data_IF_853546031882
#
_entry.id   IF_853546031882
#
_cell.length_a   1.000
_cell.length_b   1.000
_cell.length_c   1.000
_cell.angle_alpha   90.00
_cell.angle_beta   90.00
_cell.angle_gamma   90.00
#
_symmetry.space_group_name_H-M   'P 1'
#
loop_
_entity.id
_entity.type
_entity.pdbx_description
1 polymer ?
#
# COMPACT_ATOMS: atom_id res chain seq x y z
N UNK A 1 -16.86 -70.35 -13.90
CA UNK A 1 -16.84 -69.25 -14.64
C UNK A 1 -16.83 -68.10 -13.09
N UNK A 2 -16.12 -67.02 -12.83
CA UNK A 2 -15.10 -66.81 -13.00
C UNK A 2 -14.09 -66.36 -11.85
N UNK A 3 -13.02 -66.66 -11.17
CA UNK A 3 -12.19 -65.69 -10.06
C UNK A 3 -12.12 -63.86 -10.18
N UNK A 4 -11.50 -63.73 -8.86
CA UNK A 4 -10.99 -62.78 -8.68
C UNK A 4 -12.20 -61.19 -9.05
N UNK A 5 -11.85 -60.05 -8.14
CA UNK A 5 -10.37 -59.77 -7.45
C UNK A 5 -10.97 -58.98 -6.23
N UNK A 6 -10.23 -58.47 -5.13
CA UNK A 6 -9.63 -57.61 -4.65
C UNK A 6 -10.14 -56.59 -3.97
N UNK A 7 -10.09 -56.07 -2.43
CA UNK A 7 -9.94 -55.07 -1.57
C UNK A 7 -8.78 -54.33 -1.71
N UNK A 8 -8.39 -52.93 -2.15
CA UNK A 8 -7.57 -52.33 -0.75
C UNK A 8 -8.13 -51.31 -0.44
N UNK A 9 -8.36 -51.10 1.11
CA UNK A 9 -8.11 -50.05 2.17
C UNK A 9 -7.12 -49.03 1.20
N UNK A 10 -7.36 -47.42 1.33
CA UNK A 10 -6.31 -46.80 1.13
C UNK A 10 -6.79 -45.46 1.92
N UNK A 11 -6.15 -45.11 3.50
CA UNK A 11 -6.52 -44.01 4.25
C UNK A 11 -6.13 -42.69 3.22
N UNK A 12 -6.82 -41.76 3.45
CA UNK A 12 -6.10 -40.26 3.14
C UNK A 12 -7.10 -39.28 4.10
N UNK A 13 -5.95 -39.24 5.09
CA UNK A 13 -6.60 -37.67 6.13
C UNK A 13 -6.25 -36.66 4.97
N UNK A 14 -7.57 -36.02 4.70
CA UNK A 14 -7.68 -35.20 3.61
C UNK A 14 -7.25 -34.02 4.82
N UNK A 15 -5.80 -33.99 4.73
CA UNK A 15 -5.20 -33.04 5.49
C UNK A 15 -5.72 -31.56 4.78
N UNK A 16 -7.10 -30.83 5.35
CA UNK A 16 -7.72 -29.46 5.45
C UNK A 16 -6.58 -28.95 6.30
N UNK A 17 -5.94 -28.76 5.61
CA UNK A 17 -4.25 -27.37 5.44
C UNK A 17 -6.13 -26.26 4.69
N UNK A 18 -6.25 -25.70 6.05
CA UNK A 18 -6.70 -24.72 6.38
C UNK A 18 -5.94 -23.80 5.75
N UNK A 19 -5.47 -23.32 4.44
CA UNK A 19 -4.83 -22.08 4.24
C UNK A 19 -5.25 -20.65 4.68
N UNK A 20 -4.85 -20.53 5.89
CA UNK A 20 -5.00 -19.34 6.68
C UNK A 20 -5.01 -18.15 5.52
N UNK A 21 -5.70 -18.12 4.96
CA UNK A 21 -5.97 -16.46 4.62
C UNK A 21 -5.66 -15.17 5.16
N UNK A 22 -4.73 -14.78 5.33
CA UNK A 22 -4.28 -13.33 6.63
C UNK A 22 -5.08 -12.50 5.86
N UNK A 23 -5.88 -11.73 6.41
CA UNK A 23 -6.55 -11.17 6.31
C UNK A 23 -5.90 -9.94 5.11
N UNK A 24 -6.67 -10.24 3.61
CA UNK A 24 -6.30 -9.55 2.89
C UNK A 24 -6.11 -8.19 2.86
N UNK A 25 -5.02 -7.97 2.88
CA UNK A 25 -4.80 -6.63 3.02
C UNK A 25 -4.86 -6.19 1.24
N UNK A 26 -6.25 -5.54 1.38
CA UNK A 26 -6.64 -4.50 0.24
C UNK A 26 -6.04 -3.60 -0.34
N UNK A 27 -5.39 -3.94 -1.34
CA UNK A 27 -4.39 -2.95 -2.04
C UNK A 27 -5.09 -2.15 -2.50
N UNK A 28 -5.74 -0.68 -1.89
CA UNK A 28 -6.89 -0.16 -2.84
C UNK A 28 -5.57 1.33 -3.74
N UNK A 29 -5.68 0.71 -4.59
CA UNK A 29 -5.00 2.10 -5.76
C UNK A 29 -5.90 3.30 -5.88
N UNK A 30 -5.41 4.32 -5.16
CA UNK A 30 -5.60 5.57 -6.02
C UNK A 30 -5.07 6.46 -7.02
N UNK A 31 -6.07 7.08 -7.78
CA UNK A 31 -4.90 8.27 -9.11
C UNK A 31 -6.25 9.61 -8.94
N UNK A 32 -4.95 10.30 -8.78
CA UNK A 32 -5.15 12.12 -9.36
C UNK A 32 -4.22 12.26 -10.16
N UNK A 33 -4.90 13.34 -10.78
CA UNK A 33 -3.90 14.67 -11.32
C UNK A 33 -2.34 14.28 -12.32
N UNK A 34 -2.78 12.69 -12.55
CA UNK A 34 -1.83 11.78 -13.44
C UNK A 34 -0.75 11.03 -12.36
N UNK A 35 -0.94 11.29 -11.38
CA UNK A 35 -0.53 10.36 -9.90
C UNK A 35 -0.81 9.53 -9.95
N UNK A 36 -0.53 8.09 -9.28
CA UNK A 36 -0.76 6.81 -8.60
C UNK A 36 -0.54 6.46 -7.41
N UNK A 37 -0.55 6.05 -6.37
CA UNK A 37 -0.50 5.50 -4.95
C UNK A 37 -1.51 4.44 -4.76
N UNK A 38 -0.65 3.82 -3.96
CA UNK A 38 -1.44 2.67 -2.62
C UNK A 38 -2.15 3.13 -1.38
N UNK A 39 -2.95 2.90 -0.80
CA UNK A 39 -3.81 3.55 0.61
C UNK A 39 -4.56 4.32 0.31
N UNK A 40 -5.60 5.29 1.09
CA UNK A 40 -6.26 5.53 1.72
C UNK A 40 -5.96 6.52 2.11
N UNK A 41 -5.11 6.55 3.11
CA UNK A 41 -4.20 7.40 4.39
C UNK A 41 -3.46 8.67 3.88
N UNK A 42 -3.07 8.36 2.41
CA UNK A 42 -1.92 9.22 1.48
C UNK A 42 -2.79 10.30 0.89
N UNK A 43 -2.27 11.38 1.37
CA UNK A 43 -2.86 12.92 0.83
C UNK A 43 -1.95 13.19 -0.19
N UNK A 44 -2.88 13.62 -1.42
CA UNK A 44 -1.94 14.16 -2.57
C UNK A 44 -2.21 15.94 -2.87
N UNK A 45 -0.95 16.75 -3.04
CA UNK A 45 -1.71 17.93 -3.35
C UNK A 45 -2.07 18.36 -4.70
N UNK A 46 -3.18 17.86 -5.07
CA UNK A 46 -3.86 18.09 -6.92
C UNK A 46 -3.48 19.28 -7.48
N UNK A 47 -2.81 18.59 -8.92
CA UNK A 47 -2.24 19.87 -9.78
C UNK A 47 -3.87 20.42 -10.27
N UNK A 48 -4.50 19.78 -9.96
CA UNK A 48 -5.54 20.02 -10.99
C UNK A 48 -6.55 21.01 -10.37
N UNK A 49 -5.85 21.39 -8.86
CA UNK A 49 -6.73 22.30 -8.21
C UNK A 49 -5.44 23.63 -7.64
N UNK A 50 -4.31 23.41 -8.34
CA UNK A 50 -3.77 24.58 -8.44
C UNK A 50 -2.20 23.83 -7.04
N UNK A 51 -2.27 22.94 -6.95
CA UNK A 51 -1.50 21.73 -6.19
C UNK A 51 -0.27 21.25 -6.68
N UNK A 52 0.67 21.13 -6.18
CA UNK A 52 2.03 20.42 -6.96
C UNK A 52 2.70 19.59 -7.51
N UNK A 53 1.38 18.54 -7.19
CA UNK A 53 0.96 17.44 -7.82
C UNK A 53 1.73 16.12 -7.18
N UNK A 54 2.42 16.57 -6.05
CA UNK A 54 3.48 15.52 -4.90
C UNK A 54 2.09 14.85 -4.41
N UNK A 55 2.68 13.46 -3.82
CA UNK A 55 1.70 12.62 -3.21
C UNK A 55 2.71 12.71 -1.43
N UNK A 56 2.20 12.87 -0.43
CA UNK A 56 2.11 12.67 0.84
C UNK A 56 1.40 11.35 1.56
N UNK A 57 2.39 11.08 2.36
CA UNK A 57 2.20 9.59 3.01
C UNK A 57 0.81 9.81 4.62
N UNK A 58 0.97 11.50 4.37
CA UNK A 58 -0.44 11.52 5.82
C UNK A 58 -0.49 13.23 5.25
N UNK A 59 -1.85 13.43 6.04
CA UNK A 59 -2.33 14.93 5.93
C UNK A 59 -1.72 15.84 6.48
N UNK A 60 -0.99 15.63 7.22
CA UNK A 60 -0.22 16.65 7.73
C UNK A 60 0.87 16.70 7.25
N UNK A 61 1.67 16.09 6.87
CA UNK A 61 2.59 16.68 5.62
C UNK A 61 2.36 17.34 4.50
N UNK A 62 1.06 16.82 4.16
CA UNK A 62 0.20 17.27 3.21
C UNK A 62 -0.24 19.05 3.24
N UNK A 63 -0.28 19.28 4.87
CA UNK A 63 -1.00 20.58 5.26
C UNK A 63 0.61 21.16 5.26
N UNK A 64 1.74 20.53 5.91
CA UNK A 64 2.65 21.14 6.23
C UNK A 64 4.05 21.87 4.77
N UNK A 65 3.60 21.20 4.13
CA UNK A 65 4.36 21.63 3.24
C UNK A 65 4.09 22.62 2.04
N UNK A 66 2.26 23.29 3.03
CA UNK A 66 1.42 24.35 1.96
C UNK A 66 1.03 25.45 3.14
N UNK A 67 2.69 26.39 3.21
CA UNK A 67 2.61 27.28 3.84
C UNK A 67 1.88 28.80 3.54
N UNK A 68 1.53 29.69 3.86
CA UNK A 68 0.29 30.34 3.72
C UNK A 68 -0.20 29.46 2.09
N UNK A 69 -1.08 28.93 2.02
CA UNK A 69 -1.83 28.55 0.56
C UNK A 69 -0.14 28.21 -0.53
N UNK A 70 0.96 28.57 -0.43
CA UNK A 70 2.08 28.23 -1.14
C UNK A 70 2.78 26.85 -0.96
N UNK A 71 2.72 26.05 -1.96
CA UNK A 71 3.53 25.18 -1.93
C UNK A 71 4.83 25.23 -1.62
N UNK A 72 5.58 24.80 -0.66
CA UNK A 72 7.26 24.53 -0.32
C UNK A 72 8.10 23.52 -1.31
N UNK A 73 8.57 23.16 -1.63
CA UNK A 73 9.31 22.19 -2.19
C UNK A 73 9.35 21.10 -1.29
N UNK A 74 9.06 20.14 -0.88
CA UNK A 74 9.15 18.74 -0.56
C UNK A 74 10.49 18.62 -0.11
N UNK A 75 11.39 18.93 -0.88
CA UNK A 75 12.91 18.70 -0.66
C UNK A 75 13.58 19.20 0.47
N UNK A 76 13.07 20.92 0.75
CA UNK A 76 13.40 21.73 1.57
C UNK A 76 13.00 21.00 3.12
N UNK A 77 12.08 20.30 3.79
CA UNK A 77 11.07 19.77 4.53
C UNK A 77 11.87 18.85 5.53
N UNK A 78 13.07 18.19 5.39
CA UNK A 78 13.69 16.90 5.75
C UNK A 78 12.56 16.02 5.32
N UNK A 79 11.98 15.72 4.38
CA UNK A 79 11.49 14.64 3.60
C UNK A 79 12.45 13.75 2.92
N UNK A 80 11.31 12.16 3.11
CA UNK A 80 12.20 11.17 1.86
C UNK A 80 11.35 10.84 1.07
N UNK A 81 11.91 10.66 -0.14
CA UNK A 81 10.86 10.39 -1.31
C UNK A 81 11.26 8.91 -1.66
N UNK A 82 9.96 8.27 -1.52
CA UNK A 82 9.90 6.73 -2.25
C UNK A 82 9.96 6.60 -3.77
N UNK A 83 10.88 5.09 -3.64
CA UNK A 83 10.60 4.96 -5.22
C UNK A 83 9.73 5.25 -5.84
N UNK A 84 8.77 4.95 -5.20
CA UNK A 84 6.82 5.37 -5.66
C UNK A 84 6.87 6.49 -6.17
N UNK A 85 7.43 7.91 -5.33
CA UNK A 85 7.33 9.09 -5.63
C UNK A 85 6.09 9.85 -3.93
N UNK A 86 6.27 9.29 -3.19
CA UNK A 86 6.01 9.34 -2.30
C UNK A 86 6.34 9.82 -1.16
N UNK A 87 6.21 11.02 -0.37
CA UNK A 87 7.43 11.87 0.47
C UNK A 87 6.59 11.40 1.67
N UNK A 88 7.37 11.03 2.54
CA UNK A 88 7.18 10.28 3.88
C UNK A 88 8.32 11.82 5.12
N UNK A 89 7.88 11.17 6.60
CA UNK A 89 9.35 11.77 7.44
C UNK A 89 10.36 11.04 7.33
N UNK A 90 10.84 11.95 7.66
CA UNK A 90 12.52 11.02 7.63
C UNK A 90 12.15 10.51 9.01
N UNK A 91 12.24 8.67 9.18
CA UNK A 91 12.01 8.54 10.10
C UNK A 91 13.64 9.08 11.24
N UNK A 92 13.67 9.81 11.28
CA UNK A 92 14.53 9.75 12.84
C UNK A 92 14.66 8.57 13.99
N UNK A 93 15.91 8.01 13.83
CA UNK A 93 15.40 6.82 14.54
C UNK A 93 14.88 6.55 15.68
N UNK A 94 14.10 5.36 16.24
CA UNK A 94 13.69 5.31 17.37
C UNK A 94 15.01 4.57 17.38
N UNK A 95 15.92 5.23 18.54
CA UNK A 95 16.85 4.11 19.46
C UNK A 95 15.95 3.47 20.26
#
# INVERSE_FOLDING_TARGET
MGMTAVTPARGSPELSGSARTLPGVQLVRMTCCGREWVGPDRAHCCARTGGCGQVFDDAVLWDSHRKAGHCLDPRTLDLVQTRNGIWLRTLDQAG
#
